data_IF_211742111892
#
_entry.id   IF_211742111892
#
_cell.length_a   1.000
_cell.length_b   1.000
_cell.length_c   1.000
_cell.angle_alpha   90.00
_cell.angle_beta   90.00
_cell.angle_gamma   90.00
#
_symmetry.space_group_name_H-M   'P 1'
#
loop_
_entity.id
_entity.type
_entity.pdbx_description
1 polymer ?
#
# COMPACT_ATOMS: atom_id res chain seq x y z
N UNK A 1 -2.66 11.25 13.32
CA UNK A 1 -1.82 11.32 12.22
C UNK A 1 -0.46 10.37 12.62
N UNK A 2 -0.30 9.52 11.93
CA UNK A 2 1.04 9.20 11.99
C UNK A 2 1.98 9.95 11.55
N UNK A 3 3.04 10.44 12.55
CA UNK A 3 4.01 11.37 12.66
C UNK A 3 5.55 11.13 11.56
N UNK A 4 6.42 11.63 11.36
CA UNK A 4 7.28 11.57 10.30
C UNK A 4 7.95 10.19 10.62
N UNK A 5 8.52 9.88 11.91
CA UNK A 5 8.99 8.98 12.18
C UNK A 5 8.17 7.56 12.39
N UNK A 6 7.16 7.76 12.08
CA UNK A 6 5.92 6.35 12.31
C UNK A 6 5.87 5.92 10.98
N UNK A 7 5.77 7.21 10.55
CA UNK A 7 5.52 6.68 8.81
C UNK A 7 7.04 6.32 8.10
N UNK A 8 8.28 6.79 8.86
CA UNK A 8 9.77 5.84 8.41
C UNK A 8 9.80 4.56 8.39
N UNK A 9 9.39 4.27 9.53
CA UNK A 9 9.12 2.64 10.39
C UNK A 9 8.21 1.70 9.11
N UNK A 10 7.38 2.63 9.06
CA UNK A 10 6.55 1.56 8.02
C UNK A 10 6.94 1.08 6.60
N UNK A 11 7.84 2.61 6.14
CA UNK A 11 8.44 2.48 4.58
C UNK A 11 9.68 1.91 5.46
N UNK A 12 10.52 1.61 6.27
CA UNK A 12 11.43 0.44 6.29
C UNK A 12 10.96 -1.06 6.45
N UNK A 13 9.57 -1.23 6.96
CA UNK A 13 9.13 -2.57 7.67
C UNK A 13 8.51 -2.85 6.01
N UNK A 14 7.83 -2.14 5.38
CA UNK A 14 7.64 -2.89 3.83
C UNK A 14 8.76 -3.10 2.73
N UNK A 15 9.34 -2.00 2.76
CA UNK A 15 10.82 -2.15 2.16
C UNK A 15 10.98 -3.72 2.60
N UNK A 16 11.61 -3.67 3.58
CA UNK A 16 12.07 -5.48 4.18
C UNK A 16 10.88 -6.20 3.50
N UNK A 17 9.56 -6.23 3.79
CA UNK A 17 8.75 -7.57 3.45
C UNK A 17 8.18 -7.63 1.74
N UNK A 18 8.38 -6.13 0.96
CA UNK A 18 7.48 -6.81 0.29
C UNK A 18 7.57 -6.61 -1.16
N UNK A 19 9.62 -5.86 -0.83
CA UNK A 19 10.15 -5.14 -2.31
C UNK A 19 10.32 -6.89 -2.79
N UNK A 20 10.55 -6.38 -4.22
CA UNK A 20 10.50 -7.56 -4.95
C UNK A 20 9.48 -8.31 -5.19
N UNK A 21 8.80 -8.93 -4.51
CA UNK A 21 7.68 -9.43 -4.59
C UNK A 21 6.60 -8.68 -5.75
N UNK A 22 5.70 -9.53 -6.80
CA UNK A 22 4.86 -8.86 -7.62
C UNK A 22 3.25 -8.78 -6.61
N UNK A 23 2.52 -7.50 -6.95
CA UNK A 23 1.35 -7.04 -6.73
C UNK A 23 0.45 -8.22 -7.88
N UNK A 24 -0.21 -8.78 -7.02
CA UNK A 24 -1.20 -9.99 -7.59
C UNK A 24 -2.18 -9.21 -8.17
N UNK A 25 -3.08 -8.57 -6.90
CA UNK A 25 -4.33 -7.77 -6.79
C UNK A 25 -4.37 -6.56 -6.05
N UNK A 26 -5.58 -5.31 -5.95
CA UNK A 26 -5.38 -4.84 -4.97
C UNK A 26 -7.23 -4.21 -5.06
N UNK A 27 -7.48 -4.66 -4.20
CA UNK A 27 -8.86 -4.31 -3.06
C UNK A 27 -8.96 -3.16 -2.50
N UNK A 28 -9.97 -2.53 -3.23
CA UNK A 28 -10.29 -1.21 -2.57
C UNK A 28 -11.41 -1.29 -2.17
N UNK A 29 -11.99 -1.56 -0.45
CA UNK A 29 -13.48 -2.18 -0.24
C UNK A 29 -14.28 -1.19 0.51
N UNK A 30 -13.78 -0.03 0.02
CA UNK A 30 -14.25 1.68 1.00
C UNK A 30 -14.07 2.57 -0.49
N UNK A 31 -15.03 3.17 -0.75
CA UNK A 31 -15.52 4.16 -2.07
C UNK A 31 -14.52 5.51 -1.39
N UNK A 32 -14.28 5.82 -0.29
CA UNK A 32 -13.81 7.10 0.16
C UNK A 32 -12.51 6.75 0.34
N UNK A 33 -11.29 5.85 0.13
CA UNK A 33 -10.08 5.47 0.32
C UNK A 33 -9.20 5.83 -1.40
N UNK A 34 -10.08 5.88 -1.90
CA UNK A 34 -9.62 6.19 -3.59
C UNK A 34 -10.26 7.57 -4.10
N UNK A 35 -9.92 8.18 -4.00
CA UNK A 35 -10.17 9.53 -4.73
C UNK A 35 -9.85 10.15 -6.47
N UNK A 36 -8.49 9.34 -6.49
CA UNK A 36 -8.14 9.75 -7.85
C UNK A 36 -7.35 8.62 -8.25
N UNK A 37 -7.36 7.83 -9.63
CA UNK A 37 -6.92 7.12 -9.99
C UNK A 37 -6.56 7.44 -11.68
N UNK A 38 -5.42 7.51 -12.43
CA UNK A 38 -5.06 7.39 -14.10
C UNK A 38 -3.58 6.77 -13.75
N UNK A 39 -3.23 5.81 -14.64
CA UNK A 39 -4.19 5.18 -14.73
C UNK A 39 -4.93 4.20 -14.28
N UNK A 40 -5.90 3.31 -14.43
CA UNK A 40 -6.72 2.49 -13.82
C UNK A 40 -5.65 1.53 -12.75
N UNK A 41 -6.33 1.25 -11.72
CA UNK A 41 -5.88 0.33 -10.57
C UNK A 41 -5.42 -0.81 -11.46
N UNK A 42 -6.10 -1.32 -11.75
CA UNK A 42 -5.55 -2.78 -11.72
C UNK A 42 -4.60 -2.70 -12.70
N UNK A 43 -3.80 -1.42 -13.38
CA UNK A 43 -2.98 -1.43 -14.08
C UNK A 43 -1.57 -2.04 -13.21
N UNK A 44 -2.10 -2.30 -11.86
CA UNK A 44 -0.82 -2.08 -10.85
C UNK A 44 -0.38 -4.03 -10.74
N UNK A 45 -1.47 -4.30 -11.20
CA UNK A 45 -1.73 -6.01 -10.94
C UNK A 45 -1.03 -6.81 -12.09
N UNK A 46 0.07 -7.74 -11.23
CA UNK A 46 1.30 -8.37 -12.06
C UNK A 46 2.70 -7.60 -11.85
N UNK A 47 2.87 -6.27 -11.88
CA UNK A 47 3.65 -5.39 -11.42
C UNK A 47 4.54 -5.82 -10.25
N UNK A 48 5.84 -5.66 -10.48
CA UNK A 48 6.43 -5.94 -8.98
C UNK A 48 7.09 -4.62 -8.37
N UNK A 49 6.74 -4.67 -7.43
CA UNK A 49 7.33 -3.66 -6.16
C UNK A 49 8.53 -3.55 -6.30
N UNK A 50 9.12 -2.25 -6.87
CA UNK A 50 10.48 -2.02 -7.04
C UNK A 50 11.11 -1.35 -5.92
N UNK A 51 10.50 -0.11 -5.21
CA UNK A 51 10.86 0.25 -3.62
C UNK A 51 9.31 1.43 -3.25
N UNK A 52 10.06 1.17 -1.81
CA UNK A 52 9.04 1.98 -0.79
C UNK A 52 9.72 3.33 -0.73
N UNK A 53 9.16 4.34 -0.63
CA UNK A 53 9.00 5.71 -0.63
C UNK A 53 8.30 6.30 0.52
N UNK A 54 8.66 7.66 0.22
CA UNK A 54 7.67 8.72 0.86
C UNK A 54 7.51 9.90 0.21
N UNK A 55 6.54 10.66 0.49
CA UNK A 55 6.24 12.17 0.46
C UNK A 55 5.39 12.61 1.10
N UNK A 56 6.44 13.34 2.22
CA UNK A 56 5.82 13.87 3.68
C UNK A 56 5.33 12.68 4.22
N UNK A 57 4.09 12.51 4.66
CA UNK A 57 2.90 11.60 5.35
C UNK A 57 2.53 10.81 4.39
N UNK A 58 2.76 10.85 3.22
CA UNK A 58 2.39 9.64 2.45
C UNK A 58 3.18 8.67 1.73
N UNK A 59 3.14 7.42 2.44
CA UNK A 59 3.80 6.34 1.47
C UNK A 59 3.53 6.13 0.27
N UNK A 60 4.59 6.02 -0.12
CA UNK A 60 5.24 5.50 -2.01
C UNK A 60 5.56 4.16 -2.47
N UNK A 61 4.54 3.46 -3.31
CA UNK A 61 5.38 2.46 -3.82
C UNK A 61 5.46 2.30 -5.09
N UNK A 62 7.03 1.96 -5.71
CA UNK A 62 7.26 1.89 -6.68
C UNK A 62 6.95 0.65 -7.42
N UNK A 63 6.37 0.77 -8.37
CA UNK A 63 5.65 -0.58 -8.80
C UNK A 63 6.40 -0.72 -10.62
N UNK A 64 7.01 -1.69 -11.37
CA UNK A 64 7.48 -1.90 -12.58
C UNK A 64 6.93 -1.07 -13.54
N UNK A 65 7.31 -0.52 -14.84
CA UNK A 65 6.69 0.13 -15.33
C UNK A 65 5.78 1.68 -15.07
N UNK A 66 6.54 2.85 -14.35
CA UNK A 66 6.19 3.62 -14.14
C UNK A 66 4.86 3.74 -13.01
N UNK A 67 4.79 3.14 -12.37
CA UNK A 67 3.48 2.92 -11.64
C UNK A 67 3.73 3.55 -10.36
N UNK A 68 2.62 3.71 -9.28
CA UNK A 68 2.71 4.49 -8.30
C UNK A 68 1.35 4.15 -7.42
N UNK A 69 1.19 3.38 -6.18
CA UNK A 69 0.28 3.26 -5.49
C UNK A 69 0.87 4.48 -4.39
N UNK A 70 -0.12 5.45 -3.81
CA UNK A 70 0.21 6.52 -2.47
C UNK A 70 -0.84 6.32 -1.41
N UNK A 71 -0.17 6.15 -0.34
CA UNK A 71 -1.36 5.59 0.42
C UNK A 71 -1.23 6.85 2.18
N UNK A 72 -2.23 7.37 2.39
CA UNK A 72 -1.75 8.76 3.74
C UNK A 72 -2.79 7.42 4.61
N UNK A 73 -2.08 7.12 5.43
CA UNK A 73 -2.76 6.48 7.11
C UNK A 73 -3.59 7.86 8.06
N UNK A 74 -3.78 8.41 7.59
CA UNK A 74 -4.64 9.53 8.21
C UNK A 74 -4.31 9.32 9.88
N UNK A 75 -5.68 9.50 10.83
CA UNK A 75 -4.81 9.66 12.05
C UNK A 75 -5.16 8.33 13.03
N UNK A 76 -5.53 6.97 12.35
CA UNK A 76 -5.44 5.62 13.13
C UNK A 76 -5.07 4.82 12.04
N UNK A 77 -4.98 4.93 10.69
CA UNK A 77 -4.57 4.30 9.86
C UNK A 77 -3.40 3.17 10.45
N UNK A 78 -3.51 2.57 9.94
CA UNK A 78 -2.59 0.70 10.21
C UNK A 78 -2.73 -0.19 9.11
N UNK A 79 -0.99 -0.76 9.09
CA UNK A 79 -0.74 -1.63 7.69
C UNK A 79 -0.92 -2.71 8.98
N UNK A 80 -1.22 -4.03 8.66
CA UNK A 80 -0.72 -5.26 8.91
C UNK A 80 -0.73 -6.49 7.71
N UNK A 81 0.69 -7.31 8.25
CA UNK A 81 0.84 -8.11 7.25
C UNK A 81 -0.18 -9.57 7.49
N UNK A 82 -0.76 -9.99 6.23
CA UNK A 82 -1.07 -11.29 6.71
C UNK A 82 -1.27 -12.07 5.96
N UNK A 83 -0.94 -13.68 6.40
CA UNK A 83 -0.95 -14.89 5.30
C UNK A 83 -1.99 -14.93 3.83
N UNK A 84 -1.51 -14.94 2.78
CA UNK A 84 -2.38 -15.50 1.70
C UNK A 84 -3.78 -15.83 2.29
N UNK A 85 -4.64 -15.78 1.68
CA UNK A 85 -5.90 -16.46 1.73
C UNK A 85 -6.59 -16.63 3.43
N UNK A 86 -6.05 -15.56 4.28
CA UNK A 86 -6.59 -14.93 5.48
C UNK A 86 -7.86 -14.43 5.19
N UNK A 87 -8.93 -13.92 5.33
CA UNK A 87 -9.55 -12.53 5.08
C UNK A 87 -8.73 -11.75 6.32
N UNK A 88 -9.10 -9.97 5.83
CA UNK A 88 -8.43 -9.23 6.53
C UNK A 88 -9.39 -9.26 7.81
N UNK A 89 -9.10 -9.36 9.10
CA UNK A 89 -9.65 -8.69 10.04
C UNK A 89 -10.84 -7.73 10.15
N UNK A 90 -12.26 -7.92 10.34
CA UNK A 90 -13.10 -6.93 9.86
C UNK A 90 -13.39 -5.74 10.23
N UNK A 91 -14.20 -4.67 9.08
CA UNK A 91 -14.55 -3.47 9.44
C UNK A 91 -13.78 -2.56 8.51
N UNK A 92 -12.17 -2.74 8.24
CA UNK A 92 -10.94 -1.49 8.44
C UNK A 92 -10.00 -2.38 7.59
N UNK A 93 -9.59 -3.83 6.95
CA UNK A 93 -8.51 -3.97 6.13
C UNK A 93 -8.74 -3.54 4.78
N UNK A 94 -7.69 -3.24 4.76
CA UNK A 94 -7.98 -2.42 3.01
C UNK A 94 -6.75 -2.88 2.20
N UNK A 95 -5.43 -3.99 2.58
CA UNK A 95 -5.00 -5.07 1.51
C UNK A 95 -4.81 -5.79 2.10
N UNK A 96 -4.13 -7.44 1.76
CA UNK A 96 -3.76 -8.46 1.77
C UNK A 96 -2.74 -8.67 0.81
N UNK A 97 -2.10 -9.04 0.39
CA UNK A 97 -0.72 -9.04 -0.49
C UNK A 97 -0.51 -11.04 -0.43
#
# INVERSE_FOLDING_TARGET
MPELPEVELYREALGRQAVGHQLLEVTVPAIYLLRTFDPPLADCHGRRLLAVGRLGKRLTFELEGERFLILHLMIAGRLRWTPAGERPAGGRGLAAW
#
